data_IF_004669872178
#
_entry.id   IF_004669872178
#
_cell.length_a   1.000
_cell.length_b   1.000
_cell.length_c   1.000
_cell.angle_alpha   90.00
_cell.angle_beta   90.00
_cell.angle_gamma   90.00
#
_symmetry.space_group_name_H-M   'P 1'
#
loop_
_entity.id
_entity.type
_entity.pdbx_description
1 polymer ?
#
# COMPACT_ATOMS: atom_id res chain seq x y z
N UNK A 1 -65.54 -8.60 -12.49
CA UNK A 1 -64.47 -7.55 -11.82
C UNK A 1 -63.27 -8.16 -11.49
N UNK A 2 -62.37 -7.49 -12.59
CA UNK A 2 -61.14 -8.61 -12.43
C UNK A 2 -60.06 -8.75 -11.64
N UNK A 3 -59.91 -9.35 -10.98
CA UNK A 3 -58.61 -9.59 -10.17
C UNK A 3 -56.99 -9.72 -10.75
N UNK A 4 -57.32 -9.70 -12.47
CA UNK A 4 -56.00 -9.76 -12.91
C UNK A 4 -55.23 -8.23 -13.00
N UNK A 5 -55.77 -7.38 -12.25
CA UNK A 5 -54.73 -6.01 -12.31
C UNK A 5 -53.76 -6.01 -11.66
N UNK A 6 -53.89 -6.44 -10.31
CA UNK A 6 -53.03 -6.50 -9.16
C UNK A 6 -51.55 -7.13 -8.72
N UNK A 7 -50.96 -8.08 -10.36
CA UNK A 7 -50.26 -8.23 -10.26
C UNK A 7 -49.57 -7.70 -11.83
N UNK A 8 -49.55 -6.74 -12.26
CA UNK A 8 -48.68 -6.40 -13.32
C UNK A 8 -48.14 -4.90 -12.38
N UNK A 9 -48.48 -4.58 -11.38
CA UNK A 9 -48.01 -3.60 -10.16
C UNK A 9 -46.29 -4.47 -9.58
N UNK A 10 -46.47 -5.40 -9.16
CA UNK A 10 -44.63 -5.80 -8.57
C UNK A 10 -43.95 -6.55 -9.66
N UNK A 11 -44.52 -6.66 -11.02
CA UNK A 11 -42.92 -6.63 -12.15
C UNK A 11 -42.50 -5.62 -12.52
N UNK A 12 -42.70 -4.64 -12.18
CA UNK A 12 -41.89 -3.36 -12.65
C UNK A 12 -40.81 -2.57 -12.23
N UNK A 13 -40.53 -3.44 -10.65
CA UNK A 13 -39.76 -2.59 -9.72
C UNK A 13 -38.25 -3.60 -9.27
N UNK A 14 -37.90 -4.84 -10.39
CA UNK A 14 -36.53 -5.16 -10.17
C UNK A 14 -35.98 -5.07 -11.67
N UNK A 15 -35.68 -3.63 -11.76
CA UNK A 15 -34.77 -3.56 -12.65
C UNK A 15 -33.59 -3.41 -11.36
N UNK A 16 -32.97 -4.65 -11.32
CA UNK A 16 -31.59 -5.05 -10.28
C UNK A 16 -30.68 -4.64 -11.13
N UNK A 17 -30.48 -2.74 -11.26
CA UNK A 17 -29.16 -2.81 -12.24
C UNK A 17 -27.98 -3.59 -12.37
N UNK A 18 -27.74 -4.38 -13.18
CA UNK A 18 -26.60 -5.18 -12.92
C UNK A 18 -25.27 -4.27 -12.78
N UNK A 19 -24.74 -4.00 -11.83
CA UNK A 19 -23.66 -3.09 -11.38
C UNK A 19 -22.92 -3.11 -12.38
N UNK A 20 -22.44 -2.19 -13.15
CA UNK A 20 -21.10 -2.51 -14.48
C UNK A 20 -19.80 -2.39 -13.07
N UNK A 21 -19.26 -3.87 -13.87
CA UNK A 21 -18.15 -3.99 -12.84
C UNK A 21 -17.01 -2.88 -13.12
N UNK A 22 -17.10 -1.90 -11.79
CA UNK A 22 -15.93 -1.03 -12.16
C UNK A 22 -16.72 0.10 -12.84
N UNK A 23 -15.45 1.07 -13.13
CA UNK A 23 -15.31 2.33 -13.69
C UNK A 23 -15.72 2.58 -15.00
N UNK A 24 -16.46 3.23 -15.60
CA UNK A 24 -16.97 3.51 -17.10
C UNK A 24 -16.23 4.29 -17.44
N UNK A 25 -15.63 3.70 -18.74
CA UNK A 25 -14.97 5.08 -18.54
C UNK A 25 -14.77 5.27 -20.69
N UNK A 26 -15.16 6.55 -20.95
CA UNK A 26 -15.33 7.17 -22.47
C UNK A 26 -13.99 6.71 -23.00
N UNK A 27 -13.78 6.16 -24.25
CA UNK A 27 -12.69 5.79 -24.81
C UNK A 27 -12.74 6.05 -26.53
N UNK A 28 -13.86 7.00 -26.79
CA UNK A 28 -13.93 7.22 -28.55
C UNK A 28 -14.00 8.60 -28.73
N UNK A 29 -14.29 9.58 -27.37
CA UNK A 29 -14.73 10.09 -27.57
C UNK A 29 -13.67 11.41 -27.49
N UNK A 30 -13.32 12.34 -28.27
CA UNK A 30 -11.68 13.26 -28.27
C UNK A 30 -12.41 14.53 -26.80
N UNK A 31 -11.39 15.09 -26.85
CA UNK A 31 -11.13 16.07 -25.51
C UNK A 31 -12.13 16.93 -25.57
N UNK A 32 -12.60 17.50 -26.32
CA UNK A 32 -13.65 18.64 -26.94
C UNK A 32 -14.91 18.30 -26.65
N UNK A 33 -15.38 17.03 -27.07
CA UNK A 33 -16.79 15.65 -26.55
C UNK A 33 -16.50 15.93 -25.40
N UNK A 34 -15.98 15.31 -24.59
CA UNK A 34 -15.87 15.06 -22.85
C UNK A 34 -16.28 15.75 -22.38
N UNK A 35 -15.32 17.42 -22.81
CA UNK A 35 -15.94 18.57 -21.99
C UNK A 35 -17.37 18.93 -22.06
N UNK A 36 -17.85 18.88 -23.05
CA UNK A 36 -19.38 18.95 -23.50
C UNK A 36 -20.21 18.07 -22.69
N UNK A 37 -19.93 16.92 -22.51
CA UNK A 37 -20.57 15.98 -21.59
C UNK A 37 -20.62 15.98 -20.07
N UNK A 38 -19.31 16.34 -19.64
CA UNK A 38 -19.00 16.83 -18.21
C UNK A 38 -19.57 18.52 -17.67
N UNK A 39 -20.00 18.73 -18.84
CA UNK A 39 -20.20 20.52 -18.90
C UNK A 39 -21.93 20.37 -18.56
N UNK A 40 -22.40 19.18 -19.72
CA UNK A 40 -23.91 18.92 -19.51
C UNK A 40 -24.72 18.18 -18.07
N UNK A 41 -23.68 17.54 -18.01
CA UNK A 41 -23.70 16.64 -16.22
C UNK A 41 -23.82 17.44 -15.72
N UNK A 42 -22.80 18.74 -15.77
CA UNK A 42 -22.28 19.15 -14.31
C UNK A 42 -21.46 18.43 -13.39
N UNK A 43 -20.24 17.64 -13.39
CA UNK A 43 -19.55 17.13 -13.25
C UNK A 43 -18.08 17.08 -13.85
N UNK A 44 -17.27 16.85 -12.75
CA UNK A 44 -15.88 17.00 -12.84
C UNK A 44 -14.96 16.08 -13.80
N UNK A 45 -14.24 16.16 -14.74
CA UNK A 45 -13.77 15.01 -15.54
C UNK A 45 -12.51 14.43 -14.67
N UNK A 46 -12.73 13.23 -14.09
CA UNK A 46 -11.71 12.07 -14.04
C UNK A 46 -11.07 11.69 -14.67
N UNK A 47 -9.89 11.74 -15.24
CA UNK A 47 -8.89 10.83 -16.45
C UNK A 47 -7.80 10.51 -15.76
N UNK A 48 -7.64 9.27 -16.15
CA UNK A 48 -6.52 8.15 -16.20
C UNK A 48 -5.96 8.36 -17.10
N UNK A 49 -4.39 9.11 -16.43
CA UNK A 49 -3.31 9.14 -17.43
C UNK A 49 -2.73 7.82 -17.83
N UNK A 50 -2.32 7.02 -19.04
CA UNK A 50 -1.90 6.08 -18.98
C UNK A 50 -0.63 5.84 -20.16
N UNK A 51 -0.05 4.69 -20.27
CA UNK A 51 0.77 4.13 -21.30
C UNK A 51 0.42 2.68 -21.20
N UNK A 52 0.41 2.20 -23.00
CA UNK A 52 0.30 0.81 -22.98
C UNK A 52 1.69 -0.36 -22.56
N UNK A 53 2.55 0.07 -21.70
CA UNK A 53 3.61 -0.50 -21.24
C UNK A 53 3.69 -0.19 -19.54
N UNK A 54 3.20 0.26 -19.30
CA UNK A 54 2.62 1.22 -17.87
C UNK A 54 2.49 0.15 -17.07
N UNK A 55 3.26 -0.96 -16.60
CA UNK A 55 3.13 -2.46 -15.50
C UNK A 55 1.99 -1.52 -14.44
N UNK A 56 2.38 -0.52 -13.37
CA UNK A 56 1.70 -0.13 -12.49
C UNK A 56 0.03 0.54 -13.00
N UNK A 57 -0.53 0.71 -14.23
CA UNK A 57 -1.75 0.92 -14.86
C UNK A 57 -2.31 0.31 -15.35
N UNK A 58 -2.01 -1.27 -15.44
CA UNK A 58 -2.48 -2.23 -15.72
C UNK A 58 -3.21 -3.04 -14.02
N UNK A 59 -2.36 -2.93 -13.57
CA UNK A 59 -2.60 -3.58 -12.13
C UNK A 59 -3.52 -2.51 -11.34
N UNK A 60 -3.62 -1.20 -11.71
CA UNK A 60 -5.24 -0.69 -11.18
C UNK A 60 -6.09 -0.30 -12.20
N UNK A 61 -6.34 -1.28 -13.10
CA UNK A 61 -7.41 -1.42 -14.30
C UNK A 61 -8.05 -2.79 -13.27
N UNK A 62 -7.23 -3.78 -13.42
CA UNK A 62 -7.14 -4.93 -13.03
C UNK A 62 -7.98 -5.25 -11.65
N UNK A 63 -7.51 -4.24 -10.47
CA UNK A 63 -7.26 -4.66 -9.08
C UNK A 63 -7.94 -3.64 -8.44
N UNK A 64 -8.50 -2.44 -9.00
CA UNK A 64 -9.18 -1.31 -8.42
C UNK A 64 -9.97 -0.54 -9.23
N UNK A 65 -10.10 -0.02 -10.52
CA UNK A 65 -10.94 0.23 -11.11
C UNK A 65 -12.10 -0.72 -11.70
N UNK A 66 -11.65 -2.64 -11.35
CA UNK A 66 -12.85 -3.40 -12.08
C UNK A 66 -13.84 -3.62 -10.37
N UNK A 67 -13.30 -2.73 -9.64
CA UNK A 67 -13.93 -3.12 -8.30
C UNK A 67 -15.40 -2.44 -8.09
N UNK A 68 -16.46 -2.87 -7.78
CA UNK A 68 -17.86 -2.21 -7.62
C UNK A 68 -18.07 -1.02 -7.06
N UNK A 69 -17.38 -1.56 -5.62
CA UNK A 69 -17.61 0.24 -4.61
C UNK A 69 -16.56 1.44 -5.43
N UNK A 70 -15.60 0.98 -6.34
CA UNK A 70 -14.90 1.99 -7.13
C UNK A 70 -15.70 2.56 -8.19
N UNK A 71 -15.98 1.94 -8.79
CA UNK A 71 -16.83 2.32 -10.24
C UNK A 71 -18.03 2.88 -9.39
N UNK A 72 -18.98 2.31 -8.88
CA UNK A 72 -19.87 3.12 -8.15
C UNK A 72 -19.72 4.36 -7.60
N UNK A 73 -19.00 4.72 -7.29
CA UNK A 73 -18.33 6.09 -6.84
C UNK A 73 -18.00 6.99 -7.70
N UNK A 74 -17.07 6.31 -8.90
CA UNK A 74 -16.88 6.98 -10.00
C UNK A 74 -17.87 7.64 -10.93
N UNK A 75 -18.46 6.87 -11.04
CA UNK A 75 -19.45 6.47 -12.16
C UNK A 75 -20.86 7.96 -11.97
N UNK A 76 -20.96 7.58 -10.41
CA UNK A 76 -21.58 8.81 -9.86
C UNK A 76 -21.00 10.22 -10.33
N UNK A 77 -19.78 10.22 -9.58
CA UNK A 77 -19.53 11.69 -9.30
C UNK A 77 -19.15 12.02 -10.65
N UNK A 78 -18.19 11.50 -11.41
CA UNK A 78 -17.58 11.86 -12.98
C UNK A 78 -17.45 11.44 -14.11
N UNK A 79 -17.33 12.08 -14.76
CA UNK A 79 -17.41 11.72 -16.73
C UNK A 79 -15.31 11.27 -16.38
N UNK A 80 -15.85 9.93 -16.05
CA UNK A 80 -14.36 9.10 -16.72
C UNK A 80 -14.05 9.05 -17.84
N UNK A 81 -12.86 9.60 -18.20
CA UNK A 81 -11.95 9.53 -19.11
C UNK A 81 -10.21 9.03 -19.12
N UNK A 82 -10.04 8.18 -20.35
CA UNK A 82 -8.24 7.72 -20.06
C UNK A 82 -8.49 7.82 -21.53
N UNK A 83 -6.73 8.20 -21.66
CA UNK A 83 -6.05 8.56 -22.68
C UNK A 83 -4.55 7.63 -22.94
N UNK A 84 -4.38 6.79 -23.29
CA UNK A 84 -2.86 6.92 -23.70
C UNK A 84 -2.04 7.99 -23.81
N UNK A 85 -1.46 8.21 -23.38
CA UNK A 85 -0.12 9.55 -23.04
C UNK A 85 0.47 9.76 -24.26
N UNK A 86 0.61 8.81 -25.56
CA UNK A 86 1.74 8.09 -26.02
C UNK A 86 1.08 8.23 -27.35
N UNK A 87 -0.34 8.73 -27.75
CA UNK A 87 -1.22 8.12 -28.49
C UNK A 87 -1.97 9.57 -28.85
N UNK A 88 -2.21 9.34 -30.35
CA UNK A 88 -3.50 10.50 -30.72
C UNK A 88 -3.25 11.80 -30.11
N UNK A 89 -4.80 12.38 -29.51
CA UNK A 89 -4.95 13.00 -28.76
C UNK A 89 -4.31 13.67 -27.25
N UNK A 90 -3.80 11.95 -26.76
CA UNK A 90 -3.09 11.93 -25.21
C UNK A 90 -1.63 12.95 -25.43
N UNK A 91 -1.24 12.59 -26.38
CA UNK A 91 0.23 13.71 -26.82
C UNK A 91 0.68 14.85 -26.51
N UNK A 92 -0.95 15.96 -26.81
CA UNK A 92 -1.18 16.98 -26.77
C UNK A 92 -1.91 17.11 -25.51
N UNK A 93 -2.65 16.42 -24.82
CA UNK A 93 -3.51 16.58 -23.28
C UNK A 93 -2.12 15.82 -22.38
N UNK A 94 -1.49 15.44 -22.61
CA UNK A 94 0.33 15.03 -21.50
C UNK A 94 0.65 16.35 -21.25
N UNK A 95 1.12 16.71 -22.36
CA UNK A 95 2.04 17.98 -22.73
C UNK A 95 1.42 19.27 -21.75
N UNK A 96 -0.08 19.50 -22.26
CA UNK A 96 -0.97 20.42 -21.78
C UNK A 96 -1.09 20.52 -20.39
N UNK A 97 -0.94 19.42 -19.57
CA UNK A 97 -1.37 18.87 -17.89
C UNK A 97 0.08 18.38 -17.54
N UNK A 98 0.97 18.75 -18.23
CA UNK A 98 2.13 18.61 -17.84
C UNK A 98 2.57 17.25 -16.86
N UNK A 99 2.25 15.94 -17.29
CA UNK A 99 2.06 14.71 -17.20
C UNK A 99 3.47 13.86 -17.36
N UNK A 100 4.03 13.75 -15.93
CA UNK A 100 5.78 13.14 -16.49
C UNK A 100 5.94 11.58 -16.10
N UNK A 101 4.56 11.65 -15.25
CA UNK A 101 4.67 9.92 -14.25
C UNK A 101 3.30 8.95 -14.90
N UNK A 102 3.58 7.57 -14.47
CA UNK A 102 2.20 6.92 -14.56
C UNK A 102 2.14 6.08 -13.67
N UNK A 103 1.28 5.61 -13.31
CA UNK A 103 0.07 6.25 -13.81
C UNK A 103 -0.51 7.60 -13.20
N UNK A 104 -1.08 8.08 -14.10
CA UNK A 104 -1.42 9.67 -13.14
C UNK A 104 -3.00 10.00 -13.53
N UNK A 105 -3.46 10.19 -12.37
CA UNK A 105 -4.61 10.66 -11.96
C UNK A 105 -5.32 12.09 -12.07
N UNK A 106 -5.92 12.70 -12.91
CA UNK A 106 -6.28 14.13 -12.83
C UNK A 106 -7.87 14.16 -12.69
N UNK A 107 -8.05 15.51 -12.17
CA UNK A 107 -9.45 16.07 -11.92
C UNK A 107 -9.44 17.53 -13.00
N UNK A 108 -10.63 17.64 -13.73
CA UNK A 108 -10.74 18.30 -14.57
C UNK A 108 -11.96 19.11 -14.27
N UNK A 109 -11.85 20.49 -14.07
CA UNK A 109 -13.02 21.34 -14.48
C UNK A 109 -13.04 21.32 -16.11
N UNK A 110 -14.60 20.84 -16.37
CA UNK A 110 -14.57 21.02 -17.53
C UNK A 110 -15.17 22.53 -18.39
N UNK A 111 -15.75 23.30 -17.21
CA UNK A 111 -15.39 24.89 -17.94
C UNK A 111 -14.58 25.64 -17.78
N UNK A 112 -13.51 25.30 -16.92
CA UNK A 112 -12.41 26.46 -16.63
C UNK A 112 -11.23 25.75 -17.75
N UNK A 113 -11.58 24.12 -17.98
CA UNK A 113 -10.84 23.00 -18.79
C UNK A 113 -9.02 23.22 -17.97
N UNK A 114 -9.14 23.66 -16.79
CA UNK A 114 -8.16 23.47 -16.14
C UNK A 114 -8.15 21.97 -14.73
N UNK A 115 -6.94 21.25 -14.54
CA UNK A 115 -6.70 20.51 -13.53
C UNK A 115 -6.91 21.17 -11.98
N UNK A 116 -8.14 20.57 -11.33
CA UNK A 116 -8.29 20.68 -9.79
C UNK A 116 -7.75 20.59 -8.86
N UNK A 117 -7.36 19.10 -9.36
CA UNK A 117 -7.10 17.86 -8.32
C UNK A 117 -6.11 16.92 -8.94
N UNK A 118 -4.92 16.59 -8.48
CA UNK A 118 -4.00 15.36 -9.27
C UNK A 118 -3.35 14.54 -8.32
N UNK A 119 -3.35 13.40 -8.32
CA UNK A 119 -2.76 12.29 -7.63
C UNK A 119 -2.26 11.61 -8.49
N UNK A 120 -0.92 10.99 -8.37
CA UNK A 120 -0.39 9.26 -9.11
C UNK A 120 -0.25 7.81 -8.56
N UNK A 121 0.43 7.39 -9.16
CA UNK A 121 1.23 6.04 -8.26
C UNK A 121 -0.17 5.20 -8.41
N UNK A 122 0.50 4.00 -7.65
CA UNK A 122 -0.56 2.91 -7.69
C UNK A 122 -1.07 2.62 -6.68
N UNK A 123 -2.33 2.80 -6.15
CA UNK A 123 -2.86 3.23 -5.12
C UNK A 123 -4.04 1.98 -4.98
N UNK A 124 -3.87 1.72 -3.12
CA UNK A 124 -5.14 0.99 -2.55
C UNK A 124 -6.88 1.42 -2.44
N UNK A 125 -7.29 0.65 -3.23
CA UNK A 125 -8.90 0.75 -3.02
C UNK A 125 -9.23 1.99 -2.42
N UNK A 126 -8.91 1.73 -1.02
CA UNK A 126 -8.82 3.06 0.01
C UNK A 126 -8.69 4.72 0.11
N UNK A 127 -6.88 4.75 -0.34
CA UNK A 127 -6.39 5.49 -0.79
C UNK A 127 -7.12 6.07 -2.38
N UNK A 128 -7.13 5.06 -3.24
CA UNK A 128 -8.05 5.70 -4.25
C UNK A 128 -9.39 6.53 -4.52
N UNK A 129 -10.02 6.03 -3.30
CA UNK A 129 -11.61 6.52 -3.05
C UNK A 129 -11.03 7.81 -2.38
N UNK A 130 -10.25 7.74 -1.57
CA UNK A 130 -9.87 9.32 -0.66
C UNK A 130 -9.66 10.40 -1.69
N UNK A 131 -8.60 9.66 -2.84
CA UNK A 131 -8.54 11.01 -3.99
C UNK A 131 -9.36 11.34 -4.44
N UNK A 132 -10.47 10.66 -5.08
CA UNK A 132 -11.56 11.13 -5.94
C UNK A 132 -12.63 11.98 -4.69
N UNK A 133 -12.79 11.27 -3.77
CA UNK A 133 -13.46 12.04 -2.30
C UNK A 133 -13.21 13.67 -2.40
N UNK A 134 -11.44 13.67 -2.23
CA UNK A 134 -10.80 15.06 -2.29
C UNK A 134 -11.09 16.02 -3.18
N UNK A 135 -11.22 15.41 -5.02
CA UNK A 135 -11.34 16.14 -5.61
C UNK A 135 -12.69 16.90 -5.93
N UNK A 136 -13.31 16.29 -5.44
CA UNK A 136 -14.86 16.92 -4.62
C UNK A 136 -14.97 18.43 -4.05
N UNK A 137 -14.49 18.53 -2.94
CA UNK A 137 -14.53 19.74 -2.24
C UNK A 137 -13.53 20.49 -2.48
N UNK A 138 -13.82 21.86 -2.66
CA UNK A 138 -12.86 22.80 -3.02
C UNK A 138 -11.44 23.07 -2.22
N UNK A 139 -11.41 22.49 -0.56
CA UNK A 139 -10.44 22.76 0.27
C UNK A 139 -9.74 21.83 0.61
N UNK A 140 -10.15 20.43 -0.54
CA UNK A 140 -9.23 19.23 -0.27
C UNK A 140 -8.16 19.28 -1.82
N UNK A 141 -8.81 19.66 -2.68
CA UNK A 141 -8.24 20.14 -3.92
C UNK A 141 -6.76 20.45 -3.62
N UNK A 142 -5.93 19.28 -4.73
CA UNK A 142 -4.93 18.93 -4.63
C UNK A 142 -3.94 20.68 -5.02
N UNK A 143 -4.39 21.16 -5.97
CA UNK A 143 -4.10 22.69 -6.86
C UNK A 143 -4.32 23.70 -5.77
N UNK A 144 -6.01 23.96 -4.70
CA UNK A 144 -6.01 24.94 -4.16
C UNK A 144 -4.61 24.76 -3.09
N UNK A 145 -4.99 23.37 -2.02
CA UNK A 145 -4.30 23.49 -1.00
C UNK A 145 -2.62 23.87 -1.17
N UNK A 146 -2.09 23.33 -2.39
CA UNK A 146 -0.50 23.99 -2.89
C UNK A 146 -0.70 25.61 -2.93
N UNK A 147 -1.24 26.04 -3.92
CA UNK A 147 -1.36 27.36 -3.92
C UNK A 147 -1.73 28.47 -2.28
N UNK A 148 -2.60 27.58 -1.69
CA UNK A 148 -2.58 28.63 -0.14
C UNK A 148 -1.18 27.85 0.03
N UNK A 149 -0.54 27.07 0.73
CA UNK A 149 0.68 26.49 1.61
C UNK A 149 1.63 27.44 0.94
N UNK A 150 1.94 27.95 -0.33
CA UNK A 150 3.00 28.63 -1.09
C UNK A 150 2.93 30.00 -1.30
N UNK A 151 1.28 30.47 -1.23
CA UNK A 151 1.04 31.63 -0.40
C UNK A 151 0.91 32.17 1.02
N UNK A 152 1.65 31.50 2.18
CA UNK A 152 2.16 31.06 2.90
C UNK A 152 1.25 31.23 4.08
N UNK A 153 0.00 30.67 3.95
CA UNK A 153 -1.17 30.29 4.42
C UNK A 153 -0.88 28.83 5.48
N UNK A 154 -1.01 29.44 7.00
CA UNK A 154 -0.64 27.75 7.87
C UNK A 154 -1.44 27.64 8.56
N UNK A 155 -3.11 27.57 8.63
CA UNK A 155 -4.39 27.02 8.95
C UNK A 155 -4.11 25.17 8.96
N UNK A 156 -4.20 25.17 10.46
CA UNK A 156 -4.85 23.84 10.98
C UNK A 156 -5.19 22.75 10.09
N UNK A 157 -6.30 22.90 9.50
CA UNK A 157 -6.97 22.47 9.18
C UNK A 157 -6.10 21.90 7.29
N UNK A 158 -6.15 23.28 6.74
CA UNK A 158 -5.29 23.16 5.60
C UNK A 158 -3.64 22.29 5.54
N UNK A 159 -3.19 22.55 6.43
CA UNK A 159 -1.23 22.41 6.98
C UNK A 159 -2.04 20.22 6.59
N UNK A 160 -2.94 19.86 7.94
CA UNK A 160 -3.60 18.55 7.65
C UNK A 160 -3.96 17.71 6.73
N UNK A 161 -4.62 18.40 6.03
CA UNK A 161 -5.09 18.01 4.24
C UNK A 161 -3.74 18.29 3.82
N UNK A 162 -2.88 18.83 3.42
CA UNK A 162 -2.08 19.17 2.70
C UNK A 162 -1.01 17.86 3.07
N UNK A 163 -0.75 17.84 4.53
CA UNK A 163 -0.19 16.70 4.57
C UNK A 163 -0.38 14.97 3.80
N UNK A 164 -1.72 14.98 4.48
CA UNK A 164 -2.36 13.72 3.71
C UNK A 164 -2.42 13.64 2.44
N UNK A 165 -2.41 14.54 1.84
CA UNK A 165 -2.62 14.79 -0.02
C UNK A 165 -0.83 14.25 0.14
N UNK A 166 -0.05 14.69 0.57
CA UNK A 166 1.48 14.83 -0.16
C UNK A 166 1.97 13.28 0.43
N UNK A 167 1.41 12.45 1.58
CA UNK A 167 1.13 11.33 1.61
C UNK A 167 0.82 10.49 1.09
N UNK A 168 -0.26 10.61 0.71
CA UNK A 168 -0.92 10.04 -0.66
C UNK A 168 -0.67 9.83 -2.07
N UNK A 169 0.54 10.86 -2.12
CA UNK A 169 0.65 11.30 -4.01
C UNK A 169 2.41 10.74 -3.81
N UNK A 170 3.09 10.56 -2.57
CA UNK A 170 4.31 9.91 -2.71
C UNK A 170 5.52 11.10 -2.67
N UNK A 171 4.84 12.00 -2.35
CA UNK A 171 5.89 13.20 -1.98
C UNK A 171 6.58 13.98 -0.94
N UNK A 172 7.45 12.49 -0.34
CA UNK A 172 8.25 12.47 0.63
C UNK A 172 9.04 14.06 1.09
N UNK A 173 9.70 14.23 0.39
CA UNK A 173 10.62 15.44 0.64
C UNK A 173 9.39 16.50 1.37
N UNK A 174 8.36 16.93 0.20
CA UNK A 174 7.49 17.74 1.10
C UNK A 174 7.18 17.99 1.83
N UNK A 175 6.40 16.85 2.45
CA UNK A 175 5.39 16.29 3.58
C UNK A 175 6.60 16.47 4.60
N UNK A 176 7.98 15.88 4.12
CA UNK A 176 9.33 15.81 5.53
C UNK A 176 9.48 17.18 5.81
N UNK A 177 9.26 18.09 4.94
CA UNK A 177 9.50 19.26 4.96
C UNK A 177 8.47 20.09 5.90
N UNK A 178 7.25 20.07 5.38
CA UNK A 178 6.06 20.43 5.54
C UNK A 178 6.12 20.24 7.35
N UNK A 179 5.81 18.88 7.61
CA UNK A 179 6.28 18.52 9.06
C UNK A 179 7.44 18.86 9.95
N UNK A 180 8.72 19.30 9.36
CA UNK A 180 9.32 19.21 10.34
C UNK A 180 9.44 20.83 10.52
N UNK A 181 9.24 21.70 9.67
CA UNK A 181 9.05 23.46 9.74
C UNK A 181 7.42 23.69 10.84
N UNK A 182 6.30 22.40 10.68
CA UNK A 182 5.49 22.55 11.93
C UNK A 182 6.08 22.56 13.12
N UNK A 183 6.49 21.15 13.24
CA UNK A 183 6.94 21.01 14.84
C UNK A 183 7.90 21.43 15.00
N UNK A 184 8.87 22.38 14.22
CA UNK A 184 10.02 23.33 14.87
C UNK A 184 9.91 24.56 15.34
N UNK A 185 8.00 25.18 14.45
CA UNK A 185 7.74 26.20 14.56
C UNK A 185 6.43 26.13 15.88
N UNK A 186 6.30 25.34 16.51
CA UNK A 186 5.27 24.91 17.42
C UNK A 186 5.77 25.51 18.87
N UNK A 187 5.97 26.47 19.53
CA UNK A 187 5.93 27.22 20.87
C UNK A 187 6.16 25.89 22.07
N UNK A 188 5.21 25.24 21.87
CA UNK A 188 4.67 24.33 22.91
C UNK A 188 4.92 22.54 22.75
N UNK A 189 5.45 22.89 21.62
CA UNK A 189 6.06 21.10 21.46
C UNK A 189 4.80 20.13 20.87
N UNK A 190 5.16 18.86 21.63
CA UNK A 190 4.57 18.07 21.71
C UNK A 190 3.29 18.04 22.56
N UNK A 191 3.30 18.88 23.10
CA UNK A 191 2.06 19.34 24.14
C UNK A 191 0.84 19.89 23.54
N UNK A 192 1.43 20.27 21.93
CA UNK A 192 0.02 20.69 21.35
C UNK A 192 -0.45 19.34 20.69
N UNK A 193 -1.88 19.37 20.61
CA UNK A 193 -2.59 18.45 19.88
C UNK A 193 -2.17 17.99 18.60
N UNK A 194 -2.24 19.11 17.77
CA UNK A 194 -2.03 19.15 16.46
C UNK A 194 -0.23 18.49 16.10
N UNK A 195 0.36 19.06 16.77
CA UNK A 195 1.80 18.60 16.56
C UNK A 195 2.53 17.50 17.09
N UNK A 196 1.63 16.64 17.81
CA UNK A 196 1.28 15.25 18.33
C UNK A 196 0.82 14.55 16.93
N UNK A 197 -0.15 14.88 16.69
CA UNK A 197 -0.67 14.32 15.33
C UNK A 197 -0.02 14.03 14.17
N UNK A 198 0.48 15.27 13.98
CA UNK A 198 2.32 15.07 13.29
C UNK A 198 3.07 14.67 13.32
N UNK A 199 3.63 14.64 14.38
CA UNK A 199 4.67 13.71 14.85
C UNK A 199 4.19 12.42 14.65
N UNK A 200 3.02 12.35 15.26
CA UNK A 200 2.39 10.74 14.84
C UNK A 200 2.53 9.99 13.62
N UNK A 201 1.84 10.63 12.61
CA UNK A 201 1.17 10.11 11.69
C UNK A 201 2.10 10.08 10.48
N UNK A 202 3.41 11.43 10.46
CA UNK A 202 3.80 11.87 9.59
C UNK A 202 5.50 11.77 9.55
N UNK A 203 5.95 11.99 10.65
CA UNK A 203 7.37 12.23 11.02
C UNK A 203 7.66 10.73 11.32
N UNK A 204 9.12 9.93 10.67
CA UNK A 204 9.35 8.74 10.52
C UNK A 204 10.73 8.57 11.37
N UNK A 205 11.40 8.05 11.77
CA UNK A 205 12.59 7.13 12.49
C UNK A 205 12.53 7.59 13.84
N UNK A 206 13.97 7.26 14.41
CA UNK A 206 14.21 7.63 16.02
C UNK A 206 15.13 8.73 15.91
N UNK A 207 15.75 9.17 15.04
CA UNK A 207 16.94 10.46 14.95
C UNK A 207 16.06 11.86 14.66
N UNK A 208 15.02 12.00 15.58
CA UNK A 208 14.50 13.29 15.27
C UNK A 208 14.44 13.99 17.06
N UNK A 209 14.57 15.58 17.11
CA UNK A 209 14.44 16.22 17.98
C UNK A 209 13.02 15.71 19.03
N UNK A 210 12.10 15.66 18.08
CA UNK A 210 10.77 15.18 18.51
C UNK A 210 10.77 13.76 19.28
N UNK A 211 11.41 12.89 18.57
CA UNK A 211 11.22 11.46 18.90
C UNK A 211 12.42 11.47 20.50
N UNK A 212 13.27 12.03 20.61
CA UNK A 212 14.40 12.33 21.66
C UNK A 212 13.35 12.99 22.87
N UNK A 213 12.20 13.93 22.04
CA UNK A 213 11.62 14.77 23.38
C UNK A 213 10.65 13.35 23.83
N UNK A 214 9.79 12.65 22.94
CA UNK A 214 9.32 11.38 23.34
C UNK A 214 9.48 10.62 24.91
N UNK A 215 11.31 10.19 24.21
CA UNK A 215 11.41 9.27 25.22
C UNK A 215 12.41 9.87 26.28
N UNK A 216 12.61 11.27 26.43
CA UNK A 216 12.89 11.89 27.68
C UNK A 216 11.47 12.45 28.57
N UNK A 217 10.44 12.19 27.73
CA UNK A 217 9.13 12.79 29.32
C UNK A 217 8.03 11.61 28.63
N UNK A 218 8.45 10.38 28.40
CA UNK A 218 7.56 9.53 28.23
C UNK A 218 5.95 9.21 28.90
N UNK A 219 6.63 8.95 30.29
CA UNK A 219 5.30 9.16 31.23
C UNK A 219 4.08 10.70 31.08
N UNK A 220 4.66 12.04 30.02
CA UNK A 220 3.74 12.47 30.14
C UNK A 220 2.91 12.15 29.25
N UNK A 221 3.18 11.71 27.95
CA UNK A 221 2.87 11.45 26.72
C UNK A 221 1.84 10.59 26.92
N UNK A 222 2.34 9.40 27.71
CA UNK A 222 1.23 8.28 28.00
C UNK A 222 -0.12 9.22 28.93
N UNK A 223 0.25 9.32 29.68
CA UNK A 223 -0.59 10.60 30.21
C UNK A 223 -1.91 11.42 29.18
N UNK A 224 -0.98 11.98 28.59
CA UNK A 224 -1.95 12.73 27.92
C UNK A 224 -2.45 12.40 26.39
N UNK A 225 -1.71 11.07 25.85
CA UNK A 225 -2.25 10.89 24.94
C UNK A 225 -2.89 9.62 24.74
N UNK A 226 -2.75 8.45 25.97
CA UNK A 226 -2.93 7.22 26.16
C UNK A 226 -1.62 6.06 25.84
N UNK A 227 -1.82 4.84 26.53
CA UNK A 227 -0.67 3.91 25.87
C UNK A 227 -0.38 3.56 24.79
N UNK A 228 -2.02 3.22 23.68
CA UNK A 228 -1.79 2.92 22.28
C UNK A 228 -1.08 4.02 21.49
N UNK A 229 -1.41 5.07 21.51
CA UNK A 229 -0.51 6.08 20.63
C UNK A 229 0.86 6.22 20.85
N UNK A 230 1.06 6.46 22.32
CA UNK A 230 2.70 6.20 22.52
C UNK A 230 3.69 5.00 22.15
N UNK A 231 2.49 4.01 21.91
CA UNK A 231 3.43 2.38 21.56
C UNK A 231 3.49 2.44 19.97
N UNK A 232 2.63 2.90 19.42
CA UNK A 232 2.08 2.64 18.26
C UNK A 232 3.20 3.88 17.18
N UNK A 233 3.49 5.12 17.98
CA UNK A 233 4.12 5.82 17.48
C UNK A 233 6.27 5.10 17.07
N UNK A 234 6.39 4.76 18.85
CA UNK A 234 7.33 3.97 19.27
C UNK A 234 7.53 3.01 18.20
N UNK A 235 6.63 2.18 18.04
CA UNK A 235 6.52 0.77 17.03
C UNK A 235 7.23 1.25 15.75
N UNK A 236 6.31 2.06 14.60
CA UNK A 236 6.38 3.49 13.78
C UNK A 236 7.83 3.49 13.54
N UNK A 237 8.69 4.36 14.32
CA UNK A 237 9.73 4.85 14.38
C UNK A 237 10.95 4.29 14.39
N UNK A 238 10.64 3.08 15.20
CA UNK A 238 11.76 1.79 15.24
C UNK A 238 11.76 0.89 14.17
N UNK A 239 9.90 0.41 13.64
CA UNK A 239 10.17 -0.25 12.73
C UNK A 239 10.82 0.39 11.15
N UNK A 240 10.37 1.97 10.97
CA UNK A 240 10.63 2.65 9.93
C UNK A 240 12.17 2.53 9.88
N UNK A 241 13.11 2.91 11.39
CA UNK A 241 14.80 2.54 10.84
C UNK A 241 15.31 1.47 10.58
N UNK A 242 14.75 0.14 11.62
CA UNK A 242 14.73 -1.00 10.92
C UNK A 242 14.43 -1.25 9.60
N UNK A 243 13.81 -1.20 8.93
CA UNK A 243 13.39 -1.14 7.32
C UNK A 243 13.91 -0.50 6.26
N UNK A 244 14.31 0.74 6.76
CA UNK A 244 15.63 1.45 6.03
C UNK A 244 16.94 0.97 6.10
N UNK A 245 17.56 0.54 7.49
CA UNK A 245 18.36 -0.76 6.96
C UNK A 245 18.32 -1.43 6.42
N UNK A 246 16.97 -2.46 6.57
CA UNK A 246 16.98 -3.44 5.88
C UNK A 246 17.36 -3.40 4.18
N UNK A 247 16.79 -2.32 3.80
CA UNK A 247 16.87 -2.12 2.64
C UNK A 247 18.05 -2.11 1.98
N UNK A 248 18.79 -0.62 2.71
CA UNK A 248 20.20 -0.73 2.64
C UNK A 248 21.12 -1.90 2.78
N UNK A 249 21.14 -2.33 4.00
CA UNK A 249 22.31 -3.14 4.04
C UNK A 249 22.19 -4.75 2.99
N UNK A 250 21.15 -5.60 2.70
CA UNK A 250 20.45 -6.67 1.83
C UNK A 250 20.81 -6.49 0.43
N UNK A 251 19.95 -5.60 0.37
CA UNK A 251 19.99 -5.35 -1.58
C UNK A 251 21.46 -4.17 -2.05
N UNK A 252 21.96 -3.99 -1.39
CA UNK A 252 23.22 -3.92 -1.03
C UNK A 252 24.16 -3.52 0.04
N UNK A 253 25.03 -4.41 0.54
CA UNK A 253 25.62 -4.87 1.47
C UNK A 253 26.55 -3.46 1.96
N UNK A 254 27.39 -2.76 1.03
CA UNK A 254 28.15 -1.73 0.93
C UNK A 254 27.56 -0.76 1.61
N UNK A 255 26.18 -0.77 1.61
CA UNK A 255 25.37 0.63 2.36
C UNK A 255 25.04 0.61 3.87
N UNK A 256 24.86 -0.58 4.15
CA UNK A 256 24.72 -0.96 5.59
C UNK A 256 25.71 -0.03 6.73
N UNK A 257 24.55 0.24 7.26
CA UNK A 257 24.92 1.92 8.54
C UNK A 257 25.16 0.98 9.65
N UNK A 258 26.53 0.29 10.20
CA UNK A 258 26.23 -0.73 11.02
C UNK A 258 26.21 -0.05 12.56
N UNK A 259 27.09 1.79 12.50
CA UNK A 259 26.67 1.99 13.38
C UNK A 259 25.25 3.01 13.57
N UNK A 260 24.59 3.10 12.61
CA UNK A 260 22.89 3.49 13.02
C UNK A 260 22.33 2.23 13.47
N UNK A 261 22.61 1.21 12.76
CA UNK A 261 21.94 0.13 13.30
C UNK A 261 22.27 -0.11 14.94
N UNK A 262 23.32 0.21 15.48
CA UNK A 262 23.71 -0.75 16.62
C UNK A 262 23.32 0.60 17.52
N UNK A 263 23.18 2.19 17.14
CA UNK A 263 22.43 3.34 17.98
C UNK A 263 20.97 2.57 18.20
N UNK A 264 19.97 1.79 17.31
CA UNK A 264 18.40 2.07 17.06
C UNK A 264 18.67 0.57 18.22
N UNK A 265 19.37 -0.39 17.72
CA UNK A 265 19.35 -1.35 19.13
C UNK A 265 19.77 -1.27 20.33
N UNK A 266 20.75 -0.41 20.27
CA UNK A 266 20.66 -0.39 22.03
C UNK A 266 19.86 1.07 22.91
N UNK A 267 19.47 1.87 21.53
CA UNK A 267 18.18 2.42 22.01
C UNK A 267 16.81 1.63 22.41
N UNK A 268 16.31 0.76 21.39
CA UNK A 268 15.25 -0.13 21.89
C UNK A 268 15.85 -1.18 22.71
N UNK A 269 16.84 -1.58 23.23
CA UNK A 269 17.13 -2.51 24.35
C UNK A 269 16.89 -1.41 25.74
N UNK A 270 16.63 -0.14 25.73
CA UNK A 270 16.39 0.78 27.04
C UNK A 270 15.23 0.78 27.27
N UNK A 271 14.41 0.47 26.38
CA UNK A 271 13.01 0.91 26.40
C UNK A 271 12.00 -0.34 26.81
N UNK A 272 10.78 -0.28 27.43
CA UNK A 272 9.85 -1.58 27.60
C UNK A 272 8.59 -0.60 26.75
N UNK A 273 7.76 -1.22 25.98
CA UNK A 273 6.79 -0.42 25.20
C UNK A 273 5.77 -1.91 24.37
N UNK A 274 4.40 -1.94 24.27
CA UNK A 274 3.95 -3.23 23.95
C UNK A 274 4.17 -2.70 22.01
N UNK A 275 4.52 -4.15 21.31
CA UNK A 275 5.05 -4.23 20.84
C UNK A 275 6.55 -4.41 20.02
N UNK A 276 7.16 -4.19 21.08
CA UNK A 276 9.02 -4.41 20.97
C UNK A 276 8.93 -5.88 20.53
N UNK A 277 8.62 -6.70 20.94
CA UNK A 277 9.29 -8.02 20.57
C UNK A 277 8.65 -7.90 18.96
N UNK A 278 8.14 -7.06 18.87
CA UNK A 278 8.00 -7.45 16.81
C UNK A 278 9.29 -6.89 16.17
N UNK A 279 9.34 -5.62 17.20
CA UNK A 279 10.50 -4.95 15.88
C UNK A 279 11.71 -5.23 16.30
N UNK A 280 12.15 -5.93 17.46
CA UNK A 280 12.99 -6.35 18.16
C UNK A 280 13.84 -8.14 17.06
N UNK A 281 12.50 -8.78 16.62
CA UNK A 281 12.28 -9.72 15.86
C UNK A 281 12.80 -9.53 14.51
N UNK A 282 11.93 -8.73 13.49
CA UNK A 282 12.47 -8.25 12.69
C UNK A 282 13.92 -8.04 12.38
N UNK A 283 14.82 -7.05 13.74
CA UNK A 283 16.38 -6.25 13.45
C UNK A 283 16.76 -7.63 13.94
N UNK A 284 16.82 -8.62 15.01
CA UNK A 284 17.39 -9.63 14.59
C UNK A 284 17.74 -10.76 13.63
N UNK A 285 16.18 -10.76 12.66
CA UNK A 285 16.27 -11.30 11.55
C UNK A 285 17.14 -11.01 10.77
N UNK A 286 17.17 -9.11 10.51
CA UNK A 286 18.15 -9.06 9.81
C UNK A 286 19.55 -9.46 9.80
N UNK A 287 19.68 -9.00 11.31
CA UNK A 287 21.29 -9.09 11.73
C UNK A 287 22.20 -10.48 10.99
N UNK A 288 20.96 -11.58 11.42
CA UNK A 288 21.58 -12.71 11.60
C UNK A 288 21.84 -13.05 9.71
N UNK A 289 20.82 -12.52 9.20
CA UNK A 289 20.78 -13.29 7.44
C UNK A 289 22.08 -12.18 6.94
N UNK A 290 22.32 -10.53 7.17
CA UNK A 290 23.72 -10.18 6.99
C UNK A 290 24.86 -10.88 7.29
N UNK A 291 24.95 -11.50 8.47
CA UNK A 291 26.12 -12.11 9.02
C UNK A 291 26.26 -13.51 8.49
N UNK A 292 25.28 -13.97 8.18
CA UNK A 292 25.30 -15.00 7.70
C UNK A 292 24.77 -16.43 8.51
N UNK A 293 24.14 -16.03 9.43
CA UNK A 293 23.64 -16.89 11.05
C UNK A 293 22.28 -17.18 10.55
N UNK A 294 22.03 -18.53 9.39
CA UNK A 294 21.03 -18.66 8.42
C UNK A 294 19.64 -19.51 9.74
N UNK A 295 20.66 -20.38 10.35
CA UNK A 295 20.00 -21.21 11.30
C UNK A 295 19.39 -20.06 12.37
N UNK A 296 20.31 -19.01 13.11
CA UNK A 296 19.65 -18.45 14.20
C UNK A 296 18.51 -16.78 13.65
N UNK A 297 18.40 -16.91 12.29
CA UNK A 297 17.87 -16.11 11.57
C UNK A 297 16.08 -16.77 11.49
N UNK A 298 16.11 -18.17 10.61
CA UNK A 298 15.11 -19.17 10.74
C UNK A 298 14.09 -19.32 12.25
N UNK A 299 15.09 -19.28 12.85
CA UNK A 299 14.81 -19.92 14.41
C UNK A 299 13.60 -18.57 14.99
N UNK A 300 14.11 -17.57 14.91
CA UNK A 300 13.63 -16.20 15.03
C UNK A 300 12.37 -16.12 14.25
N UNK A 301 12.13 -16.62 12.68
CA UNK A 301 11.34 -16.23 11.66
C UNK A 301 10.32 -16.97 11.77
N UNK A 302 10.51 -18.18 12.46
CA UNK A 302 9.45 -19.62 12.85
C UNK A 302 8.62 -19.21 13.69
N UNK A 303 9.09 -18.46 14.84
CA UNK A 303 8.63 -18.01 15.87
C UNK A 303 7.65 -16.59 15.72
N UNK A 304 7.92 -16.23 14.64
CA UNK A 304 7.20 -14.59 14.44
C UNK A 304 5.86 -14.42 14.57
N UNK A 305 4.84 -15.81 13.93
CA UNK A 305 3.68 -15.78 14.02
C UNK A 305 3.03 -15.58 15.69
N UNK A 306 3.73 -16.11 16.49
CA UNK A 306 3.31 -15.96 18.22
C UNK A 306 3.74 -14.81 18.51
N UNK A 307 4.98 -14.31 18.27
CA UNK A 307 5.49 -12.70 18.63
C UNK A 307 4.48 -11.95 18.50
N UNK A 308 3.56 -11.96 17.09
CA UNK A 308 2.91 -11.18 16.71
C UNK A 308 1.42 -11.63 17.14
N UNK A 309 0.67 -12.56 18.36
CA UNK A 309 -0.34 -13.27 18.23
C UNK A 309 -1.15 -13.82 17.49
N UNK A 310 -0.29 -14.26 16.26
CA UNK A 310 -1.38 -14.67 14.99
C UNK A 310 -2.05 -13.41 14.17
N UNK A 311 -1.56 -12.54 14.48
CA UNK A 311 -2.01 -11.20 13.28
C UNK A 311 -1.47 -11.81 12.15
N UNK A 312 -2.57 -12.21 11.14
CA UNK A 312 -2.23 -13.09 9.87
C UNK A 312 -1.65 -11.49 9.07
N UNK A 313 -2.13 -10.65 8.93
CA UNK A 313 -1.85 -9.39 8.27
C UNK A 313 0.03 -8.86 8.83
N UNK A 314 0.57 -9.19 10.10
CA UNK A 314 1.76 -8.70 10.38
C UNK A 314 2.82 -9.72 9.81
N UNK A 315 2.34 -11.50 9.91
CA UNK A 315 2.99 -11.89 9.65
C UNK A 315 3.60 -12.39 8.11
N UNK A 316 1.96 -11.87 7.38
CA UNK A 316 1.99 -11.75 5.60
C UNK A 316 3.20 -11.14 5.34
N UNK A 317 3.01 -9.75 5.85
CA UNK A 317 3.88 -8.50 6.04
C UNK A 317 5.28 -8.91 6.13
N UNK A 318 5.62 -9.51 7.34
CA UNK A 318 6.86 -10.06 7.81
C UNK A 318 7.34 -11.20 6.72
N UNK A 319 7.08 -12.20 6.24
CA UNK A 319 7.41 -13.27 5.40
C UNK A 319 7.40 -12.56 4.21
N UNK A 320 7.04 -11.72 3.91
CA UNK A 320 6.92 -10.96 2.31
C UNK A 320 8.38 -9.95 2.20
N UNK A 321 8.77 -9.28 3.34
CA UNK A 321 9.76 -9.00 3.85
C UNK A 321 11.08 -10.10 3.41
N UNK A 322 10.85 -11.17 3.93
CA UNK A 322 11.92 -12.29 4.02
C UNK A 322 11.81 -13.21 2.98
N UNK A 323 11.16 -13.47 1.87
CA UNK A 323 11.07 -13.37 0.46
C UNK A 323 12.26 -12.37 0.03
N UNK A 324 11.36 -11.31 0.22
CA UNK A 324 12.32 -10.30 -0.76
C UNK A 324 13.84 -10.25 -0.62
N UNK A 325 14.13 -10.13 0.96
CA UNK A 325 15.52 -10.52 1.04
C UNK A 325 16.25 -11.81 0.61
N UNK A 326 15.13 -12.72 1.07
CA UNK A 326 15.87 -14.21 0.43
C UNK A 326 16.59 -14.42 -0.97
N UNK A 327 15.80 -13.23 -2.23
CA UNK A 327 15.92 -13.32 -3.33
C UNK A 327 17.41 -13.74 -3.75
N UNK A 328 18.50 -12.87 -3.20
CA UNK A 328 19.84 -12.98 -3.48
C UNK A 328 20.50 -14.06 -2.89
N UNK A 329 19.76 -14.91 -1.75
CA UNK A 329 20.78 -15.86 -0.59
C UNK A 329 20.89 -17.22 -1.84
N UNK A 330 21.67 -18.19 -1.32
CA UNK A 330 21.97 -19.23 -2.00
C UNK A 330 22.44 -20.21 -0.97
N UNK A 331 22.34 -19.99 0.03
CA UNK A 331 22.57 -20.71 1.01
C UNK A 331 21.63 -21.62 1.19
N UNK A 332 22.02 -23.01 1.09
CA UNK A 332 20.38 -24.19 1.16
C UNK A 332 19.98 -24.36 2.67
N UNK A 333 20.41 -24.24 3.54
CA UNK A 333 19.94 -24.12 4.67
C UNK A 333 18.76 -22.78 4.86
N UNK A 334 18.99 -21.83 4.67
CA UNK A 334 18.15 -20.96 4.29
C UNK A 334 17.01 -21.09 3.52
N UNK A 335 17.48 -21.61 2.25
CA UNK A 335 16.17 -21.33 1.28
C UNK A 335 15.30 -22.11 2.02
N UNK A 336 15.36 -23.67 2.53
CA UNK A 336 14.83 -24.81 3.08
C UNK A 336 13.58 -23.82 4.06
N UNK A 337 13.99 -23.18 4.58
CA UNK A 337 12.93 -22.29 5.79
C UNK A 337 12.16 -21.04 4.80
N UNK A 338 13.14 -20.20 4.33
CA UNK A 338 12.23 -19.28 3.76
C UNK A 338 11.59 -20.05 2.55
N UNK A 339 11.34 -20.93 1.87
CA UNK A 339 10.49 -21.26 1.07
C UNK A 339 8.72 -21.89 1.73
N UNK A 340 9.48 -22.16 3.32
CA UNK A 340 8.49 -22.41 4.22
C UNK A 340 7.07 -21.03 4.38
N UNK A 341 8.10 -19.22 4.42
CA UNK A 341 7.28 -18.73 4.50
C UNK A 341 6.61 -18.20 2.81
N UNK A 342 7.50 -18.39 1.91
CA UNK A 342 7.10 -18.18 0.75
C UNK A 342 5.32 -19.00 0.36
N UNK A 343 5.94 -20.09 0.93
CA UNK A 343 4.34 -21.04 0.94
C UNK A 343 3.47 -20.49 1.84
N UNK A 344 3.84 -20.09 2.47
CA UNK A 344 2.80 -19.79 3.97
C UNK A 344 1.83 -18.31 3.80
N UNK A 345 2.79 -17.55 2.69
CA UNK A 345 1.93 -16.22 1.49
C UNK A 345 1.06 -16.69 0.53
N UNK A 346 1.72 -17.93 0.19
CA UNK A 346 0.83 -18.33 -0.84
C UNK A 346 -0.36 -18.73 -0.80
N UNK A 347 -0.07 -19.52 0.45
CA UNK A 347 -1.48 -20.33 1.23
C UNK A 347 -2.34 -19.36 1.89
N UNK A 348 -1.77 -18.29 2.30
CA UNK A 348 -3.03 -17.77 3.24
C UNK A 348 -2.93 -16.08 2.71
N UNK A 349 -2.86 -15.84 1.43
CA UNK A 349 -3.21 -14.53 1.07
C UNK A 349 -4.34 -14.06 1.52
N UNK A 350 -4.86 -13.33 2.05
CA UNK A 350 -6.05 -12.54 2.21
C UNK A 350 -6.63 -11.75 1.04
N UNK A 351 -5.57 -11.53 -0.24
CA UNK A 351 -5.77 -10.71 -1.00
C UNK A 351 -5.91 -11.19 -2.84
N UNK A 352 -7.17 -11.92 -3.22
CA UNK A 352 -7.36 -12.90 -4.27
C UNK A 352 -6.59 -12.25 -5.28
N UNK A 353 -5.84 -10.55 -5.49
CA UNK A 353 -5.44 -10.17 -6.57
C UNK A 353 -3.55 -10.22 -6.53
N UNK A 354 -3.11 -11.21 -5.40
CA UNK A 354 -1.76 -11.19 -5.39
C UNK A 354 -1.60 -12.75 -5.40
N UNK A 355 -3.03 -13.18 -5.68
CA UNK A 355 -2.77 -14.90 -5.52
C UNK A 355 -1.95 -15.48 -6.84
N UNK A 356 -2.09 -14.75 -7.72
CA UNK A 356 -1.29 -15.44 -8.88
C UNK A 356 0.34 -14.61 -8.98
N UNK A 357 0.71 -13.81 -8.48
CA UNK A 357 2.03 -13.93 -8.22
C UNK A 357 2.73 -14.12 -7.32
N UNK A 358 1.90 -14.43 -6.15
CA UNK A 358 2.67 -15.12 -4.94
C UNK A 358 2.85 -16.58 -5.75
N UNK A 359 1.78 -17.15 -5.93
CA UNK A 359 1.96 -18.57 -6.60
C UNK A 359 3.06 -19.66 -7.47
N UNK A 360 3.25 -18.10 -8.30
CA UNK A 360 4.44 -17.65 -9.00
C UNK A 360 5.85 -17.37 -8.76
N UNK A 361 5.79 -16.79 -7.54
CA UNK A 361 7.01 -16.57 -7.00
C UNK A 361 7.40 -17.81 -6.20
N UNK A 362 6.47 -18.13 -5.68
CA UNK A 362 7.09 -19.50 -5.06
C UNK A 362 7.37 -20.56 -6.11
N UNK A 363 6.72 -20.84 -6.96
CA UNK A 363 7.35 -21.14 -7.91
C UNK A 363 8.74 -21.54 -8.53
N UNK A 364 9.22 -20.11 -8.45
CA UNK A 364 10.45 -19.45 -8.99
C UNK A 364 11.54 -19.97 -7.85
N UNK A 365 10.87 -19.88 -6.79
CA UNK A 365 11.81 -19.81 -5.44
C UNK A 365 12.06 -21.25 -5.52
N UNK A 366 11.31 -22.01 -5.64
CA UNK A 366 11.12 -23.66 -5.60
C UNK A 366 12.31 -24.47 -6.64
N UNK A 367 12.13 -23.40 -7.89
CA UNK A 367 12.73 -24.08 -9.05
C UNK A 367 14.15 -23.49 -8.56
N UNK A 368 14.85 -22.21 -7.91
CA UNK A 368 16.02 -22.18 -7.49
C UNK A 368 16.23 -23.04 -6.33
N UNK A 369 16.13 -23.61 -5.12
CA UNK A 369 16.24 -23.94 -4.52
C UNK A 369 16.58 -25.63 -5.25
N UNK A 370 15.67 -25.83 -5.82
CA UNK A 370 15.86 -27.61 -6.35
C UNK A 370 17.21 -27.09 -7.57
N UNK A 371 17.57 -26.45 -8.20
CA UNK A 371 18.38 -26.17 -9.15
C UNK A 371 20.03 -26.32 -8.07
N UNK A 372 19.97 -25.26 -6.81
CA UNK A 372 21.12 -25.50 -6.52
C UNK A 372 21.35 -26.81 -5.82
N UNK A 373 20.17 -27.38 -5.08
CA UNK A 373 20.40 -28.37 -4.57
C UNK A 373 21.06 -29.96 -5.43
N UNK A 374 20.59 -29.63 -7.05
CA UNK A 374 21.48 -30.58 -7.99
C UNK A 374 23.03 -30.17 -8.15
N UNK A 375 23.29 -28.36 -8.58
CA UNK A 375 24.58 -27.97 -8.35
C UNK A 375 25.32 -28.27 -7.22
N UNK A 376 24.88 -28.93 -6.11
CA UNK A 376 25.50 -29.02 -4.99
C UNK A 376 25.63 -30.59 -4.41
N UNK A 377 24.99 -31.23 -5.65
CA UNK A 377 24.77 -32.77 -5.73
C UNK A 377 24.40 -32.91 -3.81
N UNK A 378 23.15 -32.25 -3.58
CA UNK A 378 22.63 -32.32 -1.97
C UNK A 378 21.04 -32.69 -2.52
N UNK A 379 20.71 -33.50 -1.72
CA UNK A 379 19.42 -34.43 -1.70
C UNK A 379 18.41 -33.42 -1.04
N UNK A 380 17.21 -32.93 -1.82
CA UNK A 380 16.61 -31.73 -1.60
C UNK A 380 16.07 -31.69 -0.02
N UNK A 381 15.65 -31.08 1.18
CA UNK A 381 15.06 -31.44 1.71
C UNK A 381 13.38 -30.93 1.45
N UNK A 382 12.91 -31.59 1.42
CA UNK A 382 10.96 -31.63 0.67
C UNK A 382 10.57 -31.31 2.03
N UNK A 383 10.77 -31.56 3.36
CA UNK A 383 9.84 -31.19 4.46
C UNK A 383 9.00 -30.02 4.43
N UNK A 384 9.41 -28.86 3.51
CA UNK A 384 8.92 -28.04 3.64
C UNK A 384 7.41 -28.23 2.62
N UNK A 385 7.54 -29.23 2.08
CA UNK A 385 5.84 -29.70 1.16
C UNK A 385 4.88 -30.27 2.23
N UNK A 386 4.88 -30.69 3.28
CA UNK A 386 4.27 -31.33 4.32
C UNK A 386 2.94 -30.09 4.54
N UNK A 387 1.98 -30.92 4.77
CA UNK A 387 0.69 -29.98 4.82
C UNK A 387 0.73 -28.86 5.63
N UNK A 388 0.04 -27.96 4.91
CA UNK A 388 0.62 -26.34 5.58
C UNK A 388 0.22 -26.09 6.99
N UNK A 389 0.05 -26.12 7.74
CA UNK A 389 -0.89 -25.80 9.35
C UNK A 389 -1.88 -25.06 8.93
N UNK A 390 -1.59 -23.94 8.44
CA UNK A 390 -2.32 -22.78 7.73
C UNK A 390 -2.65 -22.22 6.75
N UNK A 391 -3.59 -21.71 5.97
CA UNK A 391 -4.03 -21.28 4.60
C UNK A 391 -4.67 -22.52 4.35
N UNK A 392 -4.91 -22.58 2.82
CA UNK A 392 -5.30 -23.68 2.02
C UNK A 392 -4.36 -24.57 2.51
N UNK A 393 -4.94 -25.93 2.18
CA UNK A 393 -4.23 -27.26 2.15
C UNK A 393 -3.96 -27.95 0.86
N UNK A 394 -3.98 -27.30 0.03
CA UNK A 394 -4.46 -27.67 -1.63
C UNK A 394 -3.37 -26.45 -2.12
N UNK A 395 -2.66 -26.72 -3.03
CA UNK A 395 -1.51 -25.78 -3.91
C UNK A 395 -2.63 -25.73 -5.08
N UNK A 396 -3.77 -25.10 -5.73
CA UNK A 396 -4.39 -24.47 -6.63
C UNK A 396 -4.58 -23.24 -6.60
N UNK A 397 -4.85 -23.40 -7.87
CA UNK A 397 -5.24 -21.71 -8.77
C UNK A 397 -6.83 -21.54 -8.88
N UNK A 398 -7.02 -22.79 -8.87
CA UNK A 398 -8.68 -23.24 -8.98
C UNK A 398 -9.32 -22.49 -8.32
N UNK A 399 -10.26 -21.96 -8.70
CA UNK A 399 -11.34 -21.45 -8.02
C UNK A 399 -12.41 -22.49 -7.18
N UNK A 400 -12.38 -21.61 -5.80
CA UNK A 400 -12.97 -22.74 -5.17
C UNK A 400 -15.13 -23.02 -5.14
N UNK A 401 -15.16 -22.11 -6.27
CA UNK A 401 -16.70 -22.33 -6.77
C UNK A 401 -16.95 -22.94 -7.41
N UNK A 402 -15.72 -23.62 -8.73
CA UNK A 402 -15.35 -24.19 -9.71
C UNK A 402 -16.54 -25.27 -9.18
N UNK A 403 -17.74 -25.66 -10.40
CA UNK A 403 -18.31 -26.87 -9.90
C UNK A 403 -17.89 -27.82 -10.49
N UNK A 404 -17.77 -29.24 -9.20
CA UNK A 404 -17.84 -30.32 -9.76
C UNK A 404 -17.87 -31.03 -11.29
N UNK A 405 -16.88 -31.26 -11.83
CA UNK A 405 -16.93 -31.82 -12.71
C UNK A 405 -18.35 -32.81 -12.81
N UNK A 406 -19.02 -33.49 -13.96
CA UNK A 406 -20.26 -34.27 -13.45
C UNK A 406 -19.59 -35.51 -14.05
N UNK A 407 -20.15 -36.02 -13.56
CA UNK A 407 -19.23 -37.65 -13.40
C UNK A 407 -20.28 -38.44 -14.81
N UNK A 408 -19.53 -38.93 -15.62
CA UNK A 408 -19.76 -40.13 -16.65
C UNK A 408 -20.67 -40.63 -15.85
N UNK A 409 -21.84 -41.04 -16.18
CA UNK A 409 -22.78 -41.62 -15.95
C UNK A 409 -22.20 -42.77 -16.81
N UNK A 410 -21.51 -44.18 -16.24
CA UNK A 410 -21.27 -45.68 -16.97
C UNK A 410 -22.48 -46.36 -17.61
#
# INVERSE_FOLDING_TARGET
MNRSIVLIFIALFSYATVGAQGIKFHKKESWAEIKEIAKKENKLIFIDVFTDWCGPCKLMEEEVFSLQKVGDFYNQQFVNYKFDAEKGEGITLKNRFKVNLYPTYLFVDPVLDEVVHRSTSRQAMEVFLYTGQSALQADTRSVFMESQYQAGKRDPKLLWNYAKYLQSSFKRDELNTLVTTYLDATPTGLSDSLAWRFFANFQNGTSTPQFDELIKKEAKWRAQYGDSAVNEKLVSAFDYDISRLENSGIYNPARFEAAAYEKVTALLGKMEFTGKPTVVAKGQVLDYLRTKQYDKAAAIADRFPEIVKLDQKQVLSFYNSLYFLSRSIEDLSWMKHALKYVRYITMNDLDNRSKAINHYNYALFLEKYLTLCNTKKQVPDIGFLNEPTFGDKRYTLMSPDLKAKPKKVK
#
